data_IF_429631514911
#
_entry.id   IF_429631514911
#
_cell.length_a   1.000
_cell.length_b   1.000
_cell.length_c   1.000
_cell.angle_alpha   90.00
_cell.angle_beta   90.00
_cell.angle_gamma   90.00
#
_symmetry.space_group_name_H-M   'P 1'
#
loop_
_entity.id
_entity.type
_entity.pdbx_description
1 polymer ?
#
# COMPACT_ATOMS: atom_id res chain seq x y z
N UNK A 1 -42.90 28.71 -12.90
CA UNK A 1 -41.92 27.58 -14.15
C UNK A 1 -40.88 27.27 -13.02
N UNK A 2 -40.80 26.46 -12.33
CA UNK A 2 -39.67 26.32 -11.37
C UNK A 2 -38.78 25.74 -11.78
N UNK A 3 -37.13 26.33 -12.21
CA UNK A 3 -36.44 25.64 -12.54
C UNK A 3 -35.83 24.88 -11.74
N UNK A 4 -35.35 23.65 -12.31
CA UNK A 4 -34.13 22.53 -11.65
C UNK A 4 -33.28 23.15 -11.10
N UNK A 5 -32.70 23.16 -9.91
CA UNK A 5 -31.33 22.87 -9.59
C UNK A 5 -30.34 21.64 -10.57
N UNK A 6 -29.38 21.75 -11.01
CA UNK A 6 -28.23 20.78 -11.61
C UNK A 6 -28.21 20.37 -10.32
N UNK A 7 -28.65 18.73 -10.13
CA UNK A 7 -27.36 17.84 -9.37
C UNK A 7 -26.14 17.66 -9.56
N UNK A 8 -25.02 18.39 -8.32
CA UNK A 8 -23.81 18.01 -8.67
C UNK A 8 -23.04 16.44 -7.74
N UNK A 9 -23.35 15.49 -8.27
CA UNK A 9 -23.39 14.31 -8.52
C UNK A 9 -22.39 13.85 -9.25
N UNK A 10 -21.09 14.57 -9.54
CA UNK A 10 -20.34 13.90 -9.82
C UNK A 10 -18.57 14.67 -9.76
N UNK A 11 -17.83 14.29 -8.58
CA UNK A 11 -17.07 14.67 -8.22
C UNK A 11 -16.02 14.39 -6.97
N UNK A 12 -16.98 13.21 -6.26
CA UNK A 12 -16.18 12.22 -5.46
C UNK A 12 -14.75 11.62 -6.36
N UNK A 13 -13.85 12.28 -6.39
CA UNK A 13 -12.58 11.28 -6.71
C UNK A 13 -12.37 10.82 -5.23
N UNK A 14 -12.39 9.44 -6.22
CA UNK A 14 -12.37 7.88 -5.03
C UNK A 14 -11.28 8.41 -4.13
N UNK A 15 -11.81 8.93 -2.75
CA UNK A 15 -10.91 9.42 -1.89
C UNK A 15 -10.42 8.19 -1.31
N UNK A 16 -9.00 7.51 -0.34
CA UNK A 16 -8.27 6.57 -0.02
C UNK A 16 -9.36 6.64 1.22
N UNK A 17 -9.88 5.36 1.47
CA UNK A 17 -10.49 4.74 2.91
C UNK A 17 -9.80 5.04 3.92
N UNK A 18 -8.25 4.33 4.03
CA UNK A 18 -7.34 4.16 4.81
C UNK A 18 -6.75 5.74 5.00
N UNK A 19 -6.08 5.68 6.33
CA UNK A 19 -5.50 6.50 6.67
C UNK A 19 -3.90 5.50 6.70
N UNK A 20 -3.22 5.89 6.38
CA UNK A 20 -1.59 5.49 6.02
C UNK A 20 -0.11 6.60 6.82
N UNK A 21 -0.07 6.25 7.94
CA UNK A 21 0.71 6.64 8.49
C UNK A 21 2.23 6.19 8.56
N UNK A 22 3.55 7.31 8.23
CA UNK A 22 4.83 6.72 8.19
C UNK A 22 5.71 7.82 8.36
N UNK A 23 7.07 7.90 8.63
CA UNK A 23 7.81 8.42 8.74
C UNK A 23 9.06 8.41 8.00
N UNK A 24 8.95 6.89 7.14
CA UNK A 24 9.96 6.23 6.48
C UNK A 24 9.71 6.36 4.73
N UNK A 25 8.40 6.09 4.82
CA UNK A 25 8.05 6.66 3.30
C UNK A 25 7.40 7.96 2.97
N UNK A 26 7.93 7.88 1.85
CA UNK A 26 7.40 9.10 0.97
C UNK A 26 6.01 8.86 0.28
N UNK A 27 5.09 9.25 0.37
CA UNK A 27 3.38 8.71 -0.11
C UNK A 27 3.08 9.97 -1.41
N UNK A 28 2.75 8.76 -2.49
CA UNK A 28 2.66 9.30 -3.77
C UNK A 28 1.06 8.46 -4.06
N UNK A 29 0.10 9.28 -3.93
CA UNK A 29 -1.15 9.10 -4.20
C UNK A 29 -1.35 8.95 -5.52
N UNK A 30 -2.54 7.78 -5.98
CA UNK A 30 -3.20 7.81 -7.05
C UNK A 30 -4.54 6.96 -7.30
N UNK A 31 -5.34 7.68 -7.31
CA UNK A 31 -6.62 7.45 -7.37
C UNK A 31 -7.10 6.83 -6.32
N UNK A 32 -7.45 5.22 -6.57
CA UNK A 32 -7.48 4.07 -5.07
C UNK A 32 -6.37 3.08 -4.81
N UNK A 33 -5.11 4.20 -4.71
CA UNK A 33 -3.88 3.12 -4.35
C UNK A 33 -2.68 4.52 -3.90
N UNK A 34 -2.07 4.37 -3.14
CA UNK A 34 -0.70 4.82 -2.51
C UNK A 34 0.53 3.88 -2.98
N UNK A 35 1.30 4.80 -3.60
CA UNK A 35 2.47 4.33 -3.93
C UNK A 35 3.72 5.23 -2.74
N UNK A 36 4.53 3.85 -2.10
CA UNK A 36 5.18 3.73 -0.56
C UNK A 36 6.53 4.32 -1.42
N UNK A 37 7.22 5.17 -1.43
CA UNK A 37 8.75 4.86 -1.74
C UNK A 37 9.73 4.94 -0.34
N UNK A 38 10.58 4.77 -0.10
CA UNK A 38 11.82 5.00 0.84
C UNK A 38 11.96 6.01 0.51
N UNK A 39 11.93 7.05 2.58
CA UNK A 39 12.10 8.18 1.86
C UNK A 39 13.81 8.62 2.56
N UNK A 40 14.73 7.30 2.21
CA UNK A 40 15.45 7.38 3.18
C UNK A 40 16.87 6.94 0.99
N UNK A 41 17.99 7.62 1.20
CA UNK A 41 18.62 7.27 -0.07
C UNK A 41 19.19 5.83 0.34
N UNK A 42 19.17 5.14 1.05
CA UNK A 42 19.21 3.86 1.08
C UNK A 42 18.72 2.98 2.08
N UNK A 43 18.67 1.43 2.04
CA UNK A 43 18.54 0.00 3.29
C UNK A 43 19.62 0.04 3.90
N UNK A 44 19.76 0.24 5.05
CA UNK A 44 20.58 -0.10 6.79
C UNK A 44 19.78 -1.70 7.03
N UNK A 45 20.68 -2.58 7.05
CA UNK A 45 20.55 -3.68 7.50
C UNK A 45 19.44 -3.71 9.01
N UNK A 46 20.64 -2.71 10.01
CA UNK A 46 20.05 -2.69 11.47
C UNK A 46 18.41 -1.70 11.58
N UNK A 47 17.85 -1.33 10.44
CA UNK A 47 16.66 -0.67 10.64
C UNK A 47 15.77 -1.30 10.06
N UNK A 48 14.74 -1.07 10.63
CA UNK A 48 13.23 -1.45 9.83
C UNK A 48 12.34 0.13 9.50
N UNK A 49 11.65 -0.38 8.43
CA UNK A 49 10.58 0.94 8.02
C UNK A 49 9.49 0.52 7.87
N UNK A 50 8.55 1.24 8.71
CA UNK A 50 7.46 0.84 8.83
C UNK A 50 6.30 1.81 8.45
N UNK A 51 5.27 1.03 7.63
CA UNK A 51 3.57 1.49 7.63
C UNK A 51 2.66 1.13 8.56
N UNK A 52 2.29 2.37 8.79
CA UNK A 52 0.42 1.76 9.70
C UNK A 52 -0.37 2.23 9.26
N UNK A 53 -1.67 1.19 8.87
CA UNK A 53 -2.62 1.49 7.77
C UNK A 53 -3.88 1.42 9.06
N UNK A 54 -4.10 2.55 9.02
CA UNK A 54 -5.56 2.53 9.76
C UNK A 54 -6.70 2.52 9.10
N UNK A 55 -7.90 1.55 9.77
CA UNK A 55 -9.49 1.97 9.17
C UNK A 55 -10.30 2.81 10.19
N UNK A 56 -10.58 3.68 9.91
CA UNK A 56 -11.51 4.43 10.72
C UNK A 56 -13.48 4.30 10.17
N UNK A 57 -13.36 3.48 9.58
CA UNK A 57 -14.57 2.89 8.79
C UNK A 57 -15.35 1.84 9.39
N UNK A 58 -16.63 1.63 9.69
CA UNK A 58 -17.52 0.96 10.12
C UNK A 58 -17.64 -0.46 9.60
N UNK A 59 -16.63 -0.16 8.11
CA UNK A 59 -17.10 -1.85 7.56
C UNK A 59 -15.38 -2.06 6.95
N UNK A 60 -15.12 -3.35 6.72
CA UNK A 60 -14.21 -3.99 5.93
C UNK A 60 -13.71 -3.13 4.91
N UNK A 61 -12.31 -2.70 4.87
CA UNK A 61 -12.04 -2.12 3.63
C UNK A 61 -10.88 -3.70 3.50
N UNK A 62 -10.75 -3.78 1.93
CA UNK A 62 -10.00 -4.78 1.43
C UNK A 62 -9.00 -4.11 0.55
N UNK A 63 -7.79 -4.50 0.81
CA UNK A 63 -6.53 -4.10 0.29
C UNK A 63 -5.48 -5.10 -0.65
N UNK A 64 -5.07 -4.74 -1.81
CA UNK A 64 -3.98 -5.47 -2.26
C UNK A 64 -3.08 -4.75 -2.11
N UNK A 65 -1.60 -5.29 -2.25
CA UNK A 65 -0.02 -5.17 -1.70
C UNK A 65 0.65 -5.62 -2.41
N UNK A 66 1.16 -5.19 -3.65
CA UNK A 66 2.07 -5.71 -4.39
C UNK A 66 3.70 -4.51 -4.61
N UNK A 67 4.44 -4.98 -5.39
CA UNK A 67 5.35 -3.75 -5.73
C UNK A 67 6.21 -3.80 -7.03
N UNK A 68 6.72 -3.88 -7.78
CA UNK A 68 7.02 -3.92 -9.42
C UNK A 68 8.56 -4.10 -9.94
N UNK A 69 9.10 -5.07 -8.59
CA UNK A 69 10.68 -5.32 -8.85
C UNK A 69 10.51 -6.98 -9.38
N UNK A 70 10.52 -7.05 -10.88
CA UNK A 70 10.90 -8.55 -11.06
C UNK A 70 12.25 -8.82 -11.45
N UNK A 71 13.28 -8.74 -10.98
CA UNK A 71 14.67 -8.98 -11.39
C UNK A 71 15.12 -10.01 -9.96
N UNK A 72 15.07 -10.77 -10.44
CA UNK A 72 15.24 -12.68 -9.90
C UNK A 72 16.44 -12.37 -9.08
N UNK A 73 17.79 -11.87 -9.59
CA UNK A 73 19.46 -11.34 -8.95
C UNK A 73 18.98 -10.56 -7.56
N UNK A 74 17.65 -10.15 -6.93
CA UNK A 74 17.39 -9.54 -6.07
C UNK A 74 16.69 -10.03 -4.95
N UNK A 75 16.44 -11.59 -5.25
CA UNK A 75 15.47 -12.33 -4.21
C UNK A 75 16.25 -12.23 -3.08
N UNK A 76 15.32 -12.69 -1.72
CA UNK A 76 16.24 -12.80 -0.42
C UNK A 76 16.80 -11.48 -0.11
N UNK A 77 16.76 -10.45 -0.41
CA UNK A 77 17.37 -8.93 -0.43
C UNK A 77 16.22 -8.23 1.18
N UNK A 78 15.17 -7.73 0.51
CA UNK A 78 14.47 -6.92 0.76
C UNK A 78 13.25 -8.01 1.11
N UNK A 79 12.65 -7.94 2.66
CA UNK A 79 11.69 -8.48 2.78
C UNK A 79 10.43 -7.72 3.49
N UNK A 80 8.89 -8.04 3.32
CA UNK A 80 8.12 -7.42 3.56
C UNK A 80 7.51 -8.30 4.74
N UNK A 81 7.10 -7.50 6.14
CA UNK A 81 5.94 -8.08 7.28
C UNK A 81 4.90 -8.23 7.18
N UNK A 82 4.14 -8.49 7.19
CA UNK A 82 2.85 -8.52 7.41
C UNK A 82 2.01 -8.71 8.31
N UNK A 83 1.53 -8.83 9.24
CA UNK A 83 1.16 -9.53 10.36
C UNK A 83 2.35 -10.63 10.77
N UNK A 84 1.70 -11.82 10.70
CA UNK A 84 2.73 -13.02 10.89
C UNK A 84 3.58 -13.41 9.71
N UNK A 85 3.52 -13.30 8.59
CA UNK A 85 4.00 -13.36 7.02
C UNK A 85 5.04 -12.41 6.58
N UNK A 86 5.75 -13.02 6.24
CA UNK A 86 7.31 -12.82 5.36
C UNK A 86 7.04 -12.71 4.08
N UNK A 87 7.02 -12.03 3.16
CA UNK A 87 6.82 -11.75 1.96
C UNK A 87 8.32 -11.76 1.14
N UNK A 88 8.91 -12.13 0.13
CA UNK A 88 10.13 -11.34 -0.63
C UNK A 88 9.37 -10.54 -1.74
N UNK A 89 10.30 -9.10 -2.00
CA UNK A 89 9.86 -8.02 -2.46
C UNK A 89 9.78 -8.67 -3.54
N UNK A 90 10.40 -9.33 -4.23
CA UNK A 90 10.28 -10.07 -6.08
C UNK A 90 9.13 -11.18 -6.04
N UNK A 91 8.87 -11.45 -5.05
CA UNK A 91 7.53 -12.67 -5.05
C UNK A 91 6.36 -11.42 -5.40
N UNK A 92 6.33 -10.30 -4.66
CA UNK A 92 5.08 -9.40 -4.24
C UNK A 92 5.22 -8.32 -6.03
N UNK A 93 6.24 -8.72 -6.75
CA UNK A 93 6.71 -7.98 -8.22
C UNK A 93 5.94 -8.77 -9.48
N UNK A 94 5.81 -9.98 -8.60
CA UNK A 94 4.86 -11.11 -9.95
C UNK A 94 3.43 -11.61 -9.18
N UNK A 95 3.28 -11.13 -7.92
CA UNK A 95 2.05 -11.28 -7.60
C UNK A 95 1.71 -10.30 -6.71
N UNK A 96 0.79 -10.30 -6.28
CA UNK A 96 0.25 -9.41 -4.97
C UNK A 96 -0.81 -10.24 -3.95
N UNK A 97 -0.52 -9.37 -2.27
CA UNK A 97 -1.26 -10.39 -1.09
C UNK A 97 -2.09 -9.33 -0.89
N UNK A 98 -3.49 -9.89 -0.84
CA UNK A 98 -4.73 -9.45 -0.39
C UNK A 98 -5.16 -9.65 1.25
N UNK A 99 -5.74 -8.53 1.89
CA UNK A 99 -5.84 -8.68 3.12
C UNK A 99 -7.21 -7.85 3.07
N UNK A 100 -7.91 -8.04 4.64
CA UNK A 100 -8.45 -6.86 4.62
C UNK A 100 -8.59 -6.44 5.73
N UNK A 101 -8.82 -4.99 6.35
CA UNK A 101 -8.52 -4.18 7.18
C UNK A 101 -9.97 -4.00 8.24
N UNK A 102 -9.93 -4.67 9.70
CA UNK A 102 -10.96 -4.28 10.15
C UNK A 102 -11.66 -2.94 10.23
N UNK A 103 -13.04 -2.87 10.85
CA UNK A 103 -13.74 -2.19 11.09
C UNK A 103 -12.63 -1.37 12.35
N UNK A 104 -12.38 -0.11 12.55
CA UNK A 104 -11.61 0.81 13.45
C UNK A 104 -10.85 0.05 14.01
N UNK A 105 -9.44 -0.69 13.53
CA UNK A 105 -8.50 -1.21 13.49
C UNK A 105 -7.06 -0.58 12.77
N UNK A 106 -6.15 -1.42 12.75
CA UNK A 106 -4.97 -1.28 12.62
C UNK A 106 -4.53 -2.43 12.21
N UNK A 107 -2.98 -2.29 10.60
CA UNK A 107 -2.66 -3.24 10.60
C UNK A 107 -0.94 -2.25 10.35
N UNK A 108 0.49 -3.16 10.41
CA UNK A 108 1.61 -2.79 9.87
C UNK A 108 2.14 -3.27 8.94
N UNK A 109 3.03 -2.62 8.21
CA UNK A 109 3.56 -3.70 7.04
C UNK A 109 5.17 -2.77 7.34
N UNK A 110 5.82 -4.04 7.91
CA UNK A 110 7.12 -3.73 7.75
C UNK A 110 8.28 -4.14 6.81
N UNK A 111 9.01 -2.90 6.36
CA UNK A 111 9.78 -3.37 5.53
C UNK A 111 11.35 -3.70 5.93
N UNK A 112 12.47 -4.61 5.57
CA UNK A 112 13.71 -4.83 6.14
C UNK A 112 14.65 -5.10 4.83
N UNK A 113 15.62 -5.19 4.87
CA UNK A 113 16.99 -5.48 4.43
C UNK A 113 17.59 -6.15 5.11
N UNK A 114 18.20 -7.50 4.85
CA UNK A 114 18.66 -7.42 4.88
C UNK A 114 20.48 -7.76 4.98
N UNK A 115 20.72 -6.40 3.94
CA UNK A 115 22.22 -5.88 4.04
C UNK A 115 22.00 -4.57 4.13
N UNK A 116 22.96 -3.64 4.10
CA UNK A 116 22.98 -2.33 3.48
C UNK A 116 22.63 -2.23 2.11
N UNK A 117 22.30 -1.42 1.39
CA UNK A 117 22.18 -1.45 0.35
C UNK A 117 21.70 0.19 -0.17
N UNK A 118 22.57 0.73 -0.92
CA UNK A 118 22.49 1.93 -1.51
C UNK A 118 22.29 2.21 -2.96
N UNK A 119 22.12 1.47 -3.63
CA UNK A 119 21.93 1.49 -5.25
C UNK A 119 20.67 1.84 -5.45
N UNK A 120 20.49 2.99 -6.42
CA UNK A 120 19.35 3.38 -6.48
C UNK A 120 18.13 2.53 -7.29
N UNK A 121 18.47 1.53 -7.56
CA UNK A 121 17.86 0.13 -8.88
C UNK A 121 16.97 -0.40 -7.15
N UNK A 122 17.53 -0.23 -6.31
CA UNK A 122 17.06 -1.21 -5.13
C UNK A 122 15.91 -0.37 -4.33
N UNK A 123 16.12 0.76 -3.99
CA UNK A 123 15.51 1.92 -3.69
C UNK A 123 13.80 2.12 -4.79
N UNK A 124 14.19 2.13 -6.01
CA UNK A 124 13.14 2.18 -6.59
C UNK A 124 12.50 0.25 -6.24
N UNK A 125 13.16 -0.91 -6.59
CA UNK A 125 12.62 -1.55 -6.91
C UNK A 125 12.06 -2.26 -5.47
N UNK A 126 11.83 -1.38 -4.36
CA UNK A 126 10.96 -1.16 -3.13
C UNK A 126 10.21 -0.59 -2.91
N UNK A 127 9.82 0.12 -4.01
CA UNK A 127 8.34 0.95 -4.13
C UNK A 127 7.19 -0.02 -4.12
N UNK A 128 6.60 -0.22 -2.90
CA UNK A 128 5.45 -0.71 -2.26
C UNK A 128 4.19 0.37 -3.19
N UNK A 129 3.00 -0.59 -3.71
CA UNK A 129 1.57 -0.21 -4.20
C UNK A 129 0.93 -0.82 -2.82
N UNK A 130 -0.11 -0.35 -2.59
CA UNK A 130 -1.33 -0.61 -1.95
C UNK A 130 -2.45 -0.02 -2.18
N UNK A 131 -3.23 -0.76 -2.63
CA UNK A 131 -4.31 -0.67 -3.81
C UNK A 131 -5.78 -1.01 -2.64
N UNK A 132 -6.76 -0.12 -2.27
CA UNK A 132 -8.10 -0.45 -1.81
C UNK A 132 -8.94 -1.11 -2.99
N UNK A 133 -9.60 -2.30 -2.68
CA UNK A 133 -11.04 -3.02 -3.44
C UNK A 133 -11.94 -2.38 -3.24
N UNK A 134 -12.45 -1.63 -3.91
CA UNK A 134 -13.96 -1.55 -3.69
C UNK A 134 -15.07 -2.93 -3.65
N UNK A 135 -15.47 -3.27 -3.01
CA UNK A 135 -16.57 -4.12 -3.23
C UNK A 135 -17.59 -3.81 -4.10
N UNK A 136 -18.23 -3.64 -4.94
CA UNK A 136 -18.84 -3.08 -5.14
C UNK A 136 -20.43 -3.90 -4.64
N UNK A 137 -21.50 -3.63 -4.06
CA UNK A 137 -22.49 -4.29 -3.26
C UNK A 137 -23.25 -4.76 -4.59
N UNK A 138 -23.39 -5.43 -4.75
CA UNK A 138 -24.27 -6.40 -5.84
C UNK A 138 -25.55 -5.66 -5.20
N UNK A 139 -26.24 -4.49 -5.91
CA UNK A 139 -27.83 -4.33 -5.88
C UNK A 139 -28.39 -6.04 -6.65
N UNK A 140 -28.86 -6.69 -5.67
CA UNK A 140 -29.77 -7.89 -6.43
C UNK A 140 -31.48 -6.69 -6.54
N UNK A 141 -31.92 -6.70 -7.75
CA UNK A 141 -33.24 -5.93 -7.83
C UNK A 141 -34.19 -6.45 -7.36
#
# INVERSE_FOLDING_TARGET
>A
KKQLKPQSETDEINKLQLEYLTSDFVKENEAQSIQLKLSHAAFNREETYKINIVNHKEENVKIAIRTFYKNEKGRGKIFLHIDSKKYDIVDLGYEHVEMFIPPHSQTSIVMQSTQNIDKKSWINAAILQIKEIHLCKKVIE
#
